data_IF_021709563912
#
_entry.id   IF_021709563912
#
_cell.length_a   1.000
_cell.length_b   1.000
_cell.length_c   1.000
_cell.angle_alpha   90.00
_cell.angle_beta   90.00
_cell.angle_gamma   90.00
#
_symmetry.space_group_name_H-M   'P 1'
#
loop_
_entity.id
_entity.type
_entity.pdbx_description
1 polymer ?
#
# COMPACT_ATOMS: atom_id res chain seq x y z
N UNK A 1 -22.25 2.48 7.28
CA UNK A 1 -21.47 1.43 7.61
C UNK A 1 -19.98 2.28 7.87
N UNK A 2 -18.50 1.45 8.64
CA UNK A 2 -17.80 1.68 8.52
C UNK A 2 -16.56 1.53 8.34
N UNK A 3 -15.64 1.30 6.94
CA UNK A 3 -15.17 0.28 6.65
C UNK A 3 -13.69 0.61 7.11
N UNK A 4 -12.86 -0.57 7.44
CA UNK A 4 -11.43 -0.28 7.39
C UNK A 4 -10.65 -0.91 5.69
N UNK A 5 -10.27 -0.20 5.33
CA UNK A 5 -9.60 -0.25 3.70
C UNK A 5 -7.48 -0.36 4.54
N UNK A 6 -7.10 -1.11 3.95
CA UNK A 6 -5.87 -1.39 3.60
C UNK A 6 -4.89 -1.75 2.38
N UNK A 7 -4.54 -0.42 1.85
CA UNK A 7 -3.50 -0.86 0.95
C UNK A 7 -2.38 -1.03 0.73
N UNK A 8 -1.99 -1.61 0.17
CA UNK A 8 -0.25 -1.73 -0.26
C UNK A 8 0.10 -1.36 -1.80
N UNK A 9 0.84 -0.62 -1.76
CA UNK A 9 1.28 -0.17 -3.33
C UNK A 9 2.42 -0.44 -3.36
N UNK A 10 3.36 -1.02 -4.33
CA UNK A 10 4.13 -1.48 -4.86
C UNK A 10 4.96 -1.21 -6.28
N UNK A 11 6.23 -1.66 -6.36
CA UNK A 11 6.44 -0.98 -7.85
C UNK A 11 6.69 -2.42 -8.80
N UNK A 12 6.40 -1.90 -9.91
CA UNK A 12 6.26 -3.30 -10.53
C UNK A 12 7.27 -4.03 -10.68
N UNK A 13 7.40 -5.55 -11.51
CA UNK A 13 8.17 -6.04 -11.30
C UNK A 13 9.23 -5.49 -13.01
N UNK A 14 10.51 -5.35 -12.64
CA UNK A 14 11.63 -4.20 -13.75
C UNK A 14 11.76 -2.86 -13.49
N UNK A 15 10.54 -2.50 -12.45
CA UNK A 15 11.06 -0.76 -12.44
C UNK A 15 12.35 -0.68 -11.20
N UNK A 16 12.86 0.27 -11.50
CA UNK A 16 14.08 0.38 -10.23
C UNK A 16 13.24 1.24 -8.69
N UNK A 17 13.37 0.29 -8.00
CA UNK A 17 13.24 0.77 -6.54
C UNK A 17 14.81 1.64 -5.92
N UNK A 18 14.71 3.07 -6.14
CA UNK A 18 15.96 4.03 -5.65
C UNK A 18 15.71 4.09 -4.32
N UNK A 19 14.73 4.29 -3.78
CA UNK A 19 14.55 4.54 -2.35
C UNK A 19 14.85 2.94 -1.21
N UNK A 20 14.30 1.83 -1.83
CA UNK A 20 14.71 0.57 -1.32
C UNK A 20 16.42 -0.19 -2.06
N UNK A 21 17.50 0.60 -2.74
CA UNK A 21 18.37 0.68 -2.92
C UNK A 21 19.30 1.69 -2.05
N UNK A 22 18.50 2.91 -1.57
CA UNK A 22 19.64 3.51 -1.16
C UNK A 22 19.52 3.12 0.86
N UNK A 23 18.05 2.46 0.81
CA UNK A 23 18.18 1.72 2.48
C UNK A 23 18.87 0.78 2.75
N UNK A 24 18.79 -0.25 1.76
CA UNK A 24 19.73 -1.01 1.56
C UNK A 24 20.99 -1.10 1.68
N UNK A 25 21.59 0.07 0.68
CA UNK A 25 23.31 0.28 1.04
C UNK A 25 23.34 0.88 2.46
N UNK A 26 22.61 1.37 2.97
CA UNK A 26 22.75 1.74 4.24
C UNK A 26 22.69 1.15 5.29
N UNK A 27 22.02 -0.06 5.36
CA UNK A 27 21.86 -0.70 6.49
C UNK A 27 22.91 -1.70 6.18
N UNK A 28 23.74 -1.88 4.93
CA UNK A 28 25.11 -2.80 4.84
C UNK A 28 25.99 -1.75 5.44
N UNK A 29 26.39 -0.78 4.88
CA UNK A 29 27.10 0.32 5.73
C UNK A 29 27.44 -0.23 7.34
N UNK A 30 25.89 -0.13 8.24
CA UNK A 30 26.08 -0.35 9.56
C UNK A 30 25.95 -1.88 10.05
N UNK A 31 26.50 -2.64 9.03
CA UNK A 31 27.13 -4.13 9.11
C UNK A 31 25.46 -5.23 9.23
N UNK A 32 24.17 -4.70 9.21
CA UNK A 32 23.44 -5.45 8.65
C UNK A 32 23.57 -6.54 7.45
N UNK A 33 23.28 -7.88 8.05
CA UNK A 33 23.57 -8.78 7.00
C UNK A 33 22.44 -8.80 5.92
N UNK A 34 21.53 -7.64 5.18
CA UNK A 34 20.74 -7.89 4.48
C UNK A 34 20.88 -8.06 3.28
N UNK A 35 20.13 -8.70 2.31
CA UNK A 35 20.47 -9.53 0.86
C UNK A 35 19.69 -8.52 0.33
N UNK A 36 18.22 -8.20 0.13
CA UNK A 36 17.61 -6.60 -0.62
C UNK A 36 16.45 -5.77 0.68
N UNK A 37 15.78 -5.02 -0.10
CA UNK A 37 15.20 -4.10 0.41
C UNK A 37 14.69 -3.62 -0.60
N UNK A 38 13.02 -3.70 -0.55
CA UNK A 38 11.85 -3.18 -1.32
C UNK A 38 11.37 -2.15 -0.30
N UNK A 39 11.13 -0.68 -0.82
CA UNK A 39 10.28 0.21 -0.06
C UNK A 39 8.39 -0.23 -1.13
N UNK A 40 7.62 -0.07 -0.07
CA UNK A 40 6.09 -0.52 -0.17
C UNK A 40 5.87 1.09 1.06
N UNK A 41 4.47 1.19 0.15
CA UNK A 41 3.44 2.48 0.87
C UNK A 41 2.47 0.71 0.92
N UNK A 42 2.09 1.31 2.12
CA UNK A 42 0.74 0.87 3.05
C UNK A 42 -0.13 1.85 3.51
N UNK A 43 -1.26 2.05 3.31
CA UNK A 43 -2.29 2.87 3.48
C UNK A 43 -3.48 2.39 4.52
N UNK A 44 -3.52 2.70 5.29
CA UNK A 44 -5.09 2.18 6.07
C UNK A 44 -5.64 3.67 6.22
N UNK A 45 -7.04 3.33 5.72
CA UNK A 45 -8.13 4.42 5.28
C UNK A 45 -9.59 4.31 5.89
N UNK A 46 -9.67 5.01 6.87
CA UNK A 46 -11.32 4.43 7.11
C UNK A 46 -12.17 5.02 6.04
N UNK A 47 -13.21 4.70 5.50
CA UNK A 47 -14.46 4.69 4.69
C UNK A 47 -15.67 4.33 5.12
N UNK A 48 -16.55 5.46 5.55
CA UNK A 48 -18.09 5.61 5.64
C UNK A 48 -18.84 5.42 4.11
N UNK A 49 -19.44 3.95 4.24
CA UNK A 49 -20.31 3.82 3.46
C UNK A 49 -21.10 2.73 3.51
N UNK A 50 -21.96 2.57 2.37
CA UNK A 50 -23.03 1.42 2.54
C UNK A 50 -23.39 -0.18 2.56
N UNK A 51 -21.98 -0.12 1.89
CA UNK A 51 -21.97 -1.18 1.81
C UNK A 51 -20.12 -1.66 1.53
N UNK A 52 -19.48 -3.22 2.18
CA UNK A 52 -17.65 -3.16 1.49
C UNK A 52 -17.83 -3.29 0.26
N UNK A 53 -18.73 -3.53 -1.16
CA UNK A 53 -18.01 -3.34 -2.03
C UNK A 53 -18.28 -1.47 -2.70
N UNK A 54 -19.10 -0.68 -1.88
CA UNK A 54 -18.99 0.79 -1.76
C UNK A 54 -17.75 1.02 -1.71
N UNK A 55 -17.30 0.38 -0.72
CA UNK A 55 -15.99 0.99 0.29
C UNK A 55 -14.50 0.41 -0.63
N UNK A 56 -14.57 -0.66 -1.75
CA UNK A 56 -13.75 -1.26 -2.31
C UNK A 56 -14.03 -0.21 -3.45
N UNK A 57 -14.99 0.50 -4.23
CA UNK A 57 -15.05 1.36 -5.21
C UNK A 57 -14.68 2.19 -4.81
N UNK A 58 -14.54 3.00 -3.49
CA UNK A 58 -13.86 4.19 -3.62
C UNK A 58 -12.48 3.96 -3.30
N UNK A 59 -11.88 3.02 -2.63
CA UNK A 59 -10.93 2.58 -2.23
C UNK A 59 -9.98 2.63 -3.83
N UNK A 60 -10.86 2.07 -4.63
CA UNK A 60 -10.20 1.75 -6.11
C UNK A 60 -10.37 3.23 -6.88
N UNK A 61 -10.99 3.56 -6.50
CA UNK A 61 -10.72 5.06 -7.45
C UNK A 61 -9.57 6.15 -6.76
N UNK A 62 -9.76 5.74 -5.70
CA UNK A 62 -8.98 7.09 -4.86
C UNK A 62 -6.97 6.03 -5.26
N UNK A 63 -6.81 5.00 -5.45
CA UNK A 63 -5.76 4.61 -5.99
C UNK A 63 -5.17 4.47 -7.42
N UNK A 64 -6.49 5.31 -8.51
CA UNK A 64 -6.14 5.20 -9.27
C UNK A 64 -5.48 6.79 -9.50
N UNK A 65 -6.37 7.68 -9.21
CA UNK A 65 -6.16 9.16 -9.52
C UNK A 65 -4.40 9.10 -8.43
N UNK A 66 -4.51 8.81 -7.02
CA UNK A 66 -3.73 9.60 -6.17
C UNK A 66 -2.53 8.41 -5.61
N UNK A 67 -3.05 7.46 -4.92
CA UNK A 67 -1.94 6.72 -4.31
C UNK A 67 -1.27 5.71 -5.08
N UNK A 68 -1.59 5.48 -6.23
CA UNK A 68 -0.83 4.58 -7.36
C UNK A 68 -0.51 5.21 -8.63
N UNK A 69 0.11 5.07 -9.26
CA UNK A 69 0.52 5.23 -10.66
C UNK A 69 0.20 4.58 -11.61
N UNK A 70 -0.46 4.02 -12.35
CA UNK A 70 -0.21 2.48 -13.00
C UNK A 70 0.20 2.16 -13.98
N UNK A 71 1.23 2.69 -14.40
CA UNK A 71 2.15 2.62 -15.37
C UNK A 71 3.50 1.56 -14.12
N UNK A 72 3.81 2.04 -13.29
CA UNK A 72 4.91 1.91 -12.38
C UNK A 72 4.73 1.21 -11.43
N UNK A 73 3.25 1.31 -10.58
CA UNK A 73 2.57 0.70 -9.05
C UNK A 73 1.67 -0.82 -9.80
N UNK A 74 2.00 -1.42 -8.67
CA UNK A 74 0.83 -2.58 -8.54
C UNK A 74 0.09 -2.21 -6.98
N UNK A 75 -1.22 -2.26 -6.82
CA UNK A 75 -1.63 -2.56 -5.56
C UNK A 75 -2.62 -3.57 -5.21
N UNK A 76 -2.70 -3.76 -3.86
CA UNK A 76 -3.78 -4.72 -3.20
C UNK A 76 -4.86 -4.10 -2.67
N UNK A 77 -6.22 -4.17 -2.69
CA UNK A 77 -6.78 -3.54 -1.60
C UNK A 77 -7.63 -4.89 -0.77
N UNK A 78 -7.39 -4.50 1.09
CA UNK A 78 -8.49 -5.60 1.73
C UNK A 78 -9.34 -4.61 2.36
N UNK A 79 -10.46 -4.90 2.46
CA UNK A 79 -11.61 -4.02 3.16
C UNK A 79 -12.01 -4.77 4.08
N UNK A 80 -12.02 -4.16 5.50
CA UNK A 80 -12.90 -4.95 6.25
C UNK A 80 -13.72 -4.20 6.95
N UNK A 81 -14.79 -4.45 7.54
CA UNK A 81 -16.16 -3.87 8.35
C UNK A 81 -15.48 -3.27 9.51
N UNK A 82 -15.89 -2.19 9.99
CA UNK A 82 -15.38 -1.95 11.63
C UNK A 82 -16.91 -2.38 12.03
N UNK A 83 -16.65 -3.26 12.98
CA UNK A 83 -18.02 -3.52 13.65
C UNK A 83 -17.27 -3.09 15.70
N UNK A 84 -17.60 -2.10 15.25
CA UNK A 84 -17.84 -1.71 16.92
C UNK A 84 -18.05 -2.48 18.53
N UNK A 85 -16.96 -3.46 18.48
CA UNK A 85 -17.74 -4.12 19.76
C UNK A 85 -16.82 -3.85 20.70
N UNK A 86 -17.93 -3.07 21.45
CA UNK A 86 -17.90 -2.49 23.08
C UNK A 86 -18.51 -4.02 23.64
#
# INVERSE_FOLDING_TARGET
MKFKAEVRVELKPGVLDAEGKTTQKSLKLLGYPVSNVKKINFYEIEVDVNSAENAKAVIEDACRRLLANPVIHNYGIEVTEMNNSI
#
